data_IF_533554408536
#
_entry.id   IF_533554408536
#
_cell.length_a   1.000
_cell.length_b   1.000
_cell.length_c   1.000
_cell.angle_alpha   90.00
_cell.angle_beta   90.00
_cell.angle_gamma   90.00
#
_symmetry.space_group_name_H-M   'P 1'
#
loop_
_entity.id
_entity.type
_entity.pdbx_description
1 polymer ?
#
# COMPACT_ATOMS: atom_id res chain seq x y z
N UNK A 1 15.86 -17.31 -6.22
CA UNK A 1 17.39 -16.69 -6.69
C UNK A 1 17.18 -15.16 -5.35
N UNK A 2 18.21 -14.86 -4.94
CA UNK A 2 18.80 -13.72 -4.15
C UNK A 2 17.48 -13.28 -2.63
N UNK A 3 16.91 -14.90 -2.43
CA UNK A 3 16.71 -15.28 -1.57
C UNK A 3 17.29 -14.77 -0.13
N UNK A 4 18.02 -14.89 0.17
CA UNK A 4 19.03 -15.45 1.12
C UNK A 4 20.05 -13.81 1.04
N UNK A 5 19.98 -13.06 0.81
CA UNK A 5 20.50 -11.70 0.35
C UNK A 5 19.83 -10.38 0.09
N UNK A 6 19.75 -9.56 1.32
CA UNK A 6 19.05 -8.02 1.24
C UNK A 6 19.56 -7.18 -0.25
N UNK A 7 18.58 -6.51 -0.42
CA UNK A 7 18.54 -5.00 -1.43
C UNK A 7 19.85 -4.01 -0.93
N UNK A 8 20.08 -4.10 0.32
CA UNK A 8 21.07 -3.08 0.88
C UNK A 8 22.44 -3.62 0.32
N UNK A 9 22.53 -4.88 0.45
CA UNK A 9 24.09 -5.51 0.32
C UNK A 9 24.21 -5.43 -1.10
N UNK A 10 22.93 -6.26 -1.67
CA UNK A 10 23.26 -6.31 -2.93
C UNK A 10 23.19 -4.87 -3.56
N UNK A 11 22.94 -4.13 -3.63
CA UNK A 11 23.24 -2.91 -3.98
C UNK A 11 24.43 -1.92 -3.93
N UNK A 12 25.21 -2.15 -2.74
CA UNK A 12 25.96 -1.48 -2.03
C UNK A 12 27.53 -2.15 -3.20
N UNK A 13 27.23 -3.53 -3.20
CA UNK A 13 27.98 -3.82 -4.16
C UNK A 13 28.16 -3.98 -5.57
N UNK A 14 26.44 -3.96 -5.57
CA UNK A 14 26.28 -3.46 -7.38
C UNK A 14 26.66 -1.92 -7.93
N UNK A 15 26.57 -1.05 -6.71
CA UNK A 15 26.58 0.47 -7.28
C UNK A 15 27.32 1.55 -6.87
N UNK A 16 28.06 1.18 -5.69
CA UNK A 16 29.45 1.43 -4.47
C UNK A 16 28.25 1.79 -3.45
N UNK A 17 28.34 2.19 -2.73
CA UNK A 17 27.51 3.24 -1.83
C UNK A 17 27.46 3.93 -1.58
N UNK A 18 28.51 5.56 -2.41
CA UNK A 18 27.84 6.39 -2.06
C UNK A 18 26.55 6.91 -3.24
N UNK A 19 26.45 6.01 -4.68
CA UNK A 19 25.30 5.85 -4.91
C UNK A 19 23.92 4.98 -4.33
N UNK A 20 24.52 4.22 -3.26
CA UNK A 20 22.88 3.76 -2.52
C UNK A 20 22.83 4.88 -1.36
N UNK A 21 23.50 5.56 -1.07
CA UNK A 21 23.01 6.45 -0.13
C UNK A 21 22.40 7.49 -0.33
N UNK A 22 22.42 7.57 -2.05
CA UNK A 22 21.76 9.16 -2.58
C UNK A 22 20.55 8.64 -3.09
N UNK A 23 20.35 8.03 -3.25
CA UNK A 23 19.36 7.14 -4.34
C UNK A 23 18.71 6.05 -3.55
N UNK A 24 18.87 4.70 -3.51
CA UNK A 24 18.51 4.14 -3.32
C UNK A 24 18.42 3.79 -1.76
N UNK A 25 19.10 3.68 -0.85
CA UNK A 25 19.03 3.87 0.77
C UNK A 25 17.84 4.60 1.09
N UNK A 26 17.79 6.24 0.70
CA UNK A 26 16.43 7.13 1.11
C UNK A 26 15.47 6.67 0.47
N UNK A 27 15.27 6.04 -0.67
CA UNK A 27 13.80 5.40 -1.17
C UNK A 27 13.59 4.09 -0.21
N UNK A 28 14.17 2.96 -0.11
CA UNK A 28 14.39 2.10 0.86
C UNK A 28 13.74 2.01 2.43
N UNK A 29 14.41 3.52 2.78
CA UNK A 29 13.28 3.90 4.07
C UNK A 29 12.69 4.76 3.93
N UNK A 30 11.91 5.29 2.99
CA UNK A 30 10.81 5.86 2.79
C UNK A 30 9.86 4.54 2.87
N UNK A 31 10.07 3.92 2.04
CA UNK A 31 9.08 2.46 1.62
C UNK A 31 8.60 1.80 3.38
N UNK A 32 10.19 1.42 3.84
CA UNK A 32 9.85 0.40 4.76
C UNK A 32 10.45 1.09 5.94
N UNK A 33 11.12 2.13 6.31
CA UNK A 33 11.01 2.82 7.75
C UNK A 33 12.53 1.89 8.23
N UNK A 34 12.13 1.75 9.75
CA UNK A 34 13.35 0.80 10.01
C UNK A 34 13.74 -0.07 10.06
N UNK A 35 12.74 -0.97 8.80
CA UNK A 35 12.94 -2.10 7.92
C UNK A 35 13.62 -1.94 6.77
N UNK A 36 14.70 -1.35 6.49
CA UNK A 36 14.62 -0.84 5.23
C UNK A 36 16.25 -1.62 4.18
N UNK A 37 16.54 -2.15 5.78
CA UNK A 37 17.99 -2.70 5.71
C UNK A 37 17.62 -4.45 5.81
N UNK A 38 16.76 -4.66 6.16
CA UNK A 38 16.42 -6.22 6.08
C UNK A 38 15.90 -6.83 4.69
N UNK A 39 14.84 -5.74 3.89
CA UNK A 39 14.49 -6.05 2.67
C UNK A 39 14.84 -7.40 1.87
N UNK A 40 14.43 -7.96 1.52
CA UNK A 40 15.00 -8.91 0.70
C UNK A 40 14.98 -8.42 -0.83
N UNK A 41 16.43 -8.66 -1.12
CA UNK A 41 16.74 -8.73 -2.66
C UNK A 41 15.91 -9.23 -3.91
N UNK A 42 15.50 -10.37 -3.39
CA UNK A 42 14.12 -11.22 -4.47
C UNK A 42 13.05 -9.97 -4.67
N UNK A 43 12.31 -9.50 -3.73
CA UNK A 43 11.72 -8.46 -3.51
C UNK A 43 12.01 -7.27 -4.33
N UNK A 44 13.09 -6.44 -4.18
CA UNK A 44 13.40 -5.67 -5.35
C UNK A 44 13.88 -5.97 -6.15
N UNK A 45 14.28 -7.29 -7.17
CA UNK A 45 14.40 -7.38 -8.40
C UNK A 45 13.17 -7.72 -9.35
N UNK A 46 12.07 -8.19 -8.53
CA UNK A 46 10.82 -7.85 -9.37
C UNK A 46 10.33 -7.03 -9.31
N UNK A 47 10.42 -5.98 -8.18
CA UNK A 47 9.96 -4.47 -8.40
C UNK A 47 10.38 -4.06 -9.89
N UNK A 48 11.66 -3.69 -10.16
CA UNK A 48 12.50 -3.20 -11.35
C UNK A 48 12.09 -4.23 -12.27
N UNK A 49 12.27 -5.72 -12.31
CA UNK A 49 11.64 -6.51 -13.51
C UNK A 49 9.99 -5.81 -14.00
N UNK A 50 9.25 -5.71 -13.24
CA UNK A 50 7.82 -5.63 -13.55
C UNK A 50 8.00 -3.68 -14.16
N UNK A 51 8.68 -2.83 -13.07
CA UNK A 51 8.65 -2.11 -13.84
C UNK A 51 9.08 -1.78 -15.02
N UNK A 52 10.25 -2.39 -15.64
CA UNK A 52 11.04 -2.43 -16.63
C UNK A 52 10.44 -3.37 -18.06
N UNK A 53 10.27 -4.27 -17.36
CA UNK A 53 8.85 -5.13 -18.64
C UNK A 53 7.91 -4.73 -18.66
N UNK A 54 6.82 -3.38 -17.94
CA UNK A 54 6.16 -3.32 -18.55
C UNK A 54 5.98 -1.84 -19.87
N UNK A 55 7.77 -1.43 -19.63
CA UNK A 55 8.07 -0.65 -20.70
C UNK A 55 7.50 -0.56 -22.32
N UNK A 56 7.60 0.01 -23.11
CA UNK A 56 7.18 -0.02 -24.74
C UNK A 56 8.29 0.83 -25.16
N UNK A 57 8.26 0.51 -26.67
CA UNK A 57 8.88 1.50 -27.44
C UNK A 57 10.78 1.81 -27.49
N UNK A 58 11.39 2.28 -28.82
CA UNK A 58 12.43 2.15 -28.70
C UNK A 58 13.30 2.55 -27.00
N UNK A 59 14.38 1.96 -26.63
CA UNK A 59 14.81 1.41 -25.63
C UNK A 59 14.21 1.64 -24.02
N UNK A 60 12.75 1.04 -24.11
CA UNK A 60 11.83 0.95 -23.12
C UNK A 60 11.60 2.07 -21.89
N UNK A 61 11.63 3.09 -22.83
CA UNK A 61 11.28 4.50 -22.49
C UNK A 61 9.97 5.05 -22.47
N UNK A 62 8.66 4.07 -23.35
CA UNK A 62 7.57 4.18 -23.25
C UNK A 62 7.06 3.71 -22.10
N UNK A 63 6.23 4.68 -20.74
CA UNK A 63 6.13 4.30 -20.49
C UNK A 63 4.06 4.35 -20.28
N UNK A 64 3.33 3.56 -20.10
CA UNK A 64 1.81 3.42 -20.74
C UNK A 64 0.93 2.94 -19.37
N UNK A 65 0.29 4.41 -18.81
CA UNK A 65 -0.77 4.11 -17.81
C UNK A 65 -2.45 4.15 -18.16
N UNK A 66 -2.94 3.60 -17.37
CA UNK A 66 -3.96 3.31 -17.98
C UNK A 66 -5.12 3.81 -16.43
N UNK A 67 -6.02 4.68 -16.48
CA UNK A 67 -7.16 5.16 -15.26
C UNK A 67 -8.10 4.60 -16.09
N UNK A 68 -8.96 3.91 -15.22
CA UNK A 68 -10.62 3.67 -15.62
C UNK A 68 -11.27 4.12 -15.35
N UNK A 69 -12.57 4.76 -16.22
CA UNK A 69 -13.74 5.19 -16.26
C UNK A 69 -14.35 5.32 -15.25
N UNK A 70 -14.67 6.32 -13.91
CA UNK A 70 -15.39 6.06 -13.04
C UNK A 70 -14.00 5.39 -11.74
N UNK A 71 -13.17 5.80 -11.84
CA UNK A 71 -12.16 5.16 -11.39
C UNK A 71 -11.98 3.55 -10.99
N UNK A 72 -11.87 3.05 -9.92
CA UNK A 72 -11.80 1.53 -10.10
C UNK A 72 -13.38 0.66 -9.33
N UNK A 73 -14.29 1.84 -8.78
CA UNK A 73 -15.62 1.24 -8.58
C UNK A 73 -15.87 0.41 -9.22
N UNK A 74 -16.12 0.76 -11.09
CA UNK A 74 -17.03 -0.13 -11.94
C UNK A 74 -16.59 -1.77 -12.01
N UNK A 75 -15.02 -1.70 -11.97
CA UNK A 75 -14.24 -2.70 -11.74
C UNK A 75 -14.96 -4.03 -10.45
N UNK A 76 -15.01 -3.54 -9.64
CA UNK A 76 -15.43 -3.97 -8.12
C UNK A 76 -16.91 -3.86 -8.71
N UNK A 77 -17.69 -3.53 -8.81
CA UNK A 77 -19.06 -3.38 -8.78
C UNK A 77 -19.92 -4.32 -10.04
N UNK A 78 -18.92 -4.33 -11.04
CA UNK A 78 -18.76 -5.60 -12.31
C UNK A 78 -18.58 -7.12 -11.79
N UNK A 79 -17.30 -7.02 -10.66
CA UNK A 79 -17.41 -8.37 -10.77
C UNK A 79 -17.96 -9.23 -8.83
N UNK A 80 -18.71 -7.97 -8.54
CA UNK A 80 -19.88 -8.57 -7.32
C UNK A 80 -21.07 -8.92 -8.00
N UNK A 81 -21.42 -7.73 -9.18
CA UNK A 81 -22.93 -8.36 -9.87
C UNK A 81 -22.58 -9.63 -10.36
N UNK A 82 -21.01 -10.02 -11.29
CA UNK A 82 -21.49 -11.20 -11.62
C UNK A 82 -21.13 -12.82 -11.19
N UNK A 83 -20.60 -12.42 -9.52
CA UNK A 83 -20.30 -13.38 -8.47
C UNK A 83 -21.95 -13.78 -8.21
N UNK A 84 -22.54 -12.84 -8.18
CA UNK A 84 -24.24 -12.52 -7.76
C UNK A 84 -25.13 -13.37 -9.18
N UNK A 85 -24.82 -13.14 -10.31
CA UNK A 85 -25.86 -13.63 -11.33
C UNK A 85 -25.10 -14.78 -11.07
N UNK A 86 -23.88 -15.89 -10.90
CA UNK A 86 -23.57 -16.83 -10.60
C UNK A 86 -24.26 -17.69 -9.12
N UNK A 87 -25.51 -17.50 -8.06
CA UNK A 87 -25.52 -17.74 -7.36
C UNK A 87 -24.60 -17.08 -6.06
N UNK A 88 -23.63 -16.55 -6.17
CA UNK A 88 -22.88 -15.91 -4.97
C UNK A 88 -23.15 -15.35 -4.41
N UNK A 89 -22.79 -15.46 -2.91
CA UNK A 89 -23.88 -14.18 -1.95
C UNK A 89 -22.73 -13.33 -1.21
N UNK A 90 -22.92 -11.99 -1.36
CA UNK A 90 -22.04 -11.42 -0.83
C UNK A 90 -22.45 -10.33 0.18
N UNK A 91 -22.08 -10.37 1.76
CA UNK A 91 -22.47 -9.92 2.54
C UNK A 91 -21.80 -8.71 3.10
N UNK A 92 -21.94 -7.47 3.04
CA UNK A 92 -21.74 -6.31 3.62
C UNK A 92 -21.38 -5.87 4.84
N UNK A 93 -21.39 -5.16 5.60
CA UNK A 93 -21.00 -4.77 6.94
C UNK A 93 -21.24 -5.92 7.66
N UNK A 94 -21.04 -7.25 7.45
CA UNK A 94 -20.99 -8.74 7.95
C UNK A 94 -19.82 -9.16 9.08
N UNK A 95 -19.11 -9.13 9.56
CA UNK A 95 -18.03 -9.01 10.37
C UNK A 95 -17.94 -10.56 10.39
N UNK A 96 -17.07 -11.31 9.88
CA UNK A 96 -16.62 -12.58 10.08
C UNK A 96 -15.90 -12.33 12.30
N UNK A 97 -16.36 -13.52 12.97
CA UNK A 97 -15.95 -13.54 14.16
C UNK A 97 -15.06 -14.80 14.12
N UNK A 98 -15.49 -16.14 13.45
CA UNK A 98 -14.26 -16.86 13.60
C UNK A 98 -14.69 -17.80 12.73
N UNK A 99 -13.78 -18.66 12.58
CA UNK A 99 -13.96 -20.03 11.65
C UNK A 99 -14.09 -20.83 12.46
N UNK A 100 -15.35 -21.43 12.26
CA UNK A 100 -15.96 -22.97 13.45
C UNK A 100 -14.93 -24.07 12.51
N UNK A 101 -14.45 -24.88 13.75
CA UNK A 101 -13.46 -26.21 13.29
C UNK A 101 -14.21 -27.61 14.39
N UNK A 102 -14.48 -28.37 13.92
CA UNK A 102 -14.76 -29.69 14.72
C UNK A 102 -14.05 -30.88 13.91
N UNK A 103 -13.09 -31.39 15.09
CA UNK A 103 -12.62 -32.99 14.66
C UNK A 103 -11.40 -32.73 13.62
N UNK A 104 -10.52 -31.14 13.85
CA UNK A 104 -9.44 -30.71 12.30
C UNK A 104 -10.37 -30.30 11.32
N UNK A 105 -12.02 -30.41 11.11
CA UNK A 105 -11.98 -30.07 9.93
C UNK A 105 -13.14 -28.89 10.12
N UNK A 106 -13.41 -28.11 8.86
CA UNK A 106 -13.84 -27.21 8.72
C UNK A 106 -15.22 -27.29 8.77
N UNK A 107 -15.87 -26.11 9.33
CA UNK A 107 -17.66 -26.25 9.70
C UNK A 107 -18.21 -25.39 8.86
N UNK A 108 -17.61 -24.16 8.84
CA UNK A 108 -18.15 -22.55 8.65
C UNK A 108 -17.61 -21.96 9.34
N UNK A 109 -18.40 -20.58 9.45
CA UNK A 109 -17.75 -19.13 10.10
C UNK A 109 -18.81 -18.77 10.61
N UNK A 110 -18.47 -17.61 11.62
CA UNK A 110 -19.61 -17.33 12.61
C UNK A 110 -19.43 -15.74 12.41
N UNK A 111 -20.46 -15.24 12.67
CA UNK A 111 -20.79 -13.80 12.20
C UNK A 111 -22.17 -13.31 13.01
N UNK A 112 -22.34 -12.59 13.82
CA UNK A 112 -23.19 -11.41 14.37
C UNK A 112 -24.05 -12.69 14.84
N UNK A 113 -24.00 -13.49 15.69
CA UNK A 113 -24.89 -14.80 15.84
C UNK A 113 -24.94 -15.99 15.20
N UNK A 114 -24.87 -15.71 13.84
CA UNK A 114 -25.40 -16.29 12.63
C UNK A 114 -24.16 -17.69 12.66
N UNK A 115 -24.58 -18.64 11.83
CA UNK A 115 -23.22 -19.52 11.63
C UNK A 115 -23.58 -19.95 9.64
N UNK A 116 -22.70 -19.78 9.02
CA UNK A 116 -22.59 -20.10 7.71
C UNK A 116 -22.05 -21.40 7.67
N UNK A 117 -22.57 -22.38 7.08
CA UNK A 117 -21.86 -23.61 6.88
C UNK A 117 -20.89 -23.92 5.53
N UNK A 118 -19.40 -24.32 5.57
CA UNK A 118 -18.65 -23.93 4.51
C UNK A 118 -17.99 -25.55 4.75
N UNK A 119 -17.26 -26.08 3.80
CA UNK A 119 -16.90 -27.01 3.80
C UNK A 119 -14.75 -26.76 3.82
N UNK A 120 -14.62 -25.69 3.47
CA UNK A 120 -13.43 -24.94 3.23
C UNK A 120 -14.35 -23.48 3.36
N UNK A 121 -13.19 -22.49 3.88
CA UNK A 121 -12.87 -20.70 3.66
C UNK A 121 -11.30 -20.57 3.55
N UNK A 122 -11.72 -19.75 2.57
CA UNK A 122 -10.25 -19.07 1.96
C UNK A 122 -10.26 -17.49 2.89
N UNK A 123 -9.18 -17.30 3.83
CA UNK A 123 -8.90 -15.97 4.14
C UNK A 123 -7.96 -15.47 3.41
N UNK A 124 -8.87 -14.00 3.21
CA UNK A 124 -8.03 -12.76 2.02
C UNK A 124 -7.58 -11.85 3.16
N UNK A 125 -7.15 -12.26 4.39
CA UNK A 125 -7.35 -11.14 5.75
C UNK A 125 -5.82 -11.00 6.57
N UNK A 126 -5.25 -9.78 6.83
CA UNK A 126 -3.95 -9.68 7.05
C UNK A 126 -3.80 -11.00 8.17
N UNK A 127 -2.22 -11.15 8.27
CA UNK A 127 -1.99 -12.44 9.17
C UNK A 127 -2.68 -12.62 10.25
N UNK A 128 -2.66 -11.39 10.90
CA UNK A 128 -2.66 -11.14 12.45
C UNK A 128 -4.68 -10.86 12.79
N UNK A 129 -5.14 -10.63 11.29
CA UNK A 129 -6.67 -10.86 11.56
C UNK A 129 -7.06 -12.94 11.21
N UNK A 130 -6.47 -13.01 10.62
CA UNK A 130 -6.52 -14.75 10.19
C UNK A 130 -5.99 -15.74 11.37
N UNK A 131 -5.01 -15.11 12.13
CA UNK A 131 -4.71 -16.10 14.04
C UNK A 131 -5.94 -15.71 14.26
N UNK A 132 -6.56 -14.30 14.62
CA UNK A 132 -7.87 -14.32 15.34
C UNK A 132 -8.89 -14.98 14.81
N UNK A 133 -9.24 -14.90 13.61
CA UNK A 133 -10.62 -15.82 13.16
C UNK A 133 -10.45 -17.26 13.50
N UNK A 134 -9.15 -17.91 12.88
CA UNK A 134 -8.79 -18.89 13.32
C UNK A 134 -8.36 -19.74 15.05
N UNK A 135 -9.02 -19.98 15.72
CA UNK A 135 -8.54 -20.78 17.22
C UNK A 135 -7.55 -21.54 17.32
N UNK A 136 -7.36 -22.64 16.24
CA UNK A 136 -6.56 -23.99 16.17
C UNK A 136 -6.01 -23.92 14.81
N UNK A 137 -4.96 -23.18 15.32
CA UNK A 137 -3.65 -23.66 14.15
C UNK A 137 -2.49 -24.28 14.37
N UNK A 138 -2.10 -25.04 13.65
CA UNK A 138 -0.62 -26.06 14.17
C UNK A 138 0.12 -24.55 14.38
N UNK A 139 1.18 -25.21 15.47
CA UNK A 139 2.14 -24.19 15.73
C UNK A 139 3.13 -23.81 14.89
N UNK A 140 3.68 -24.78 13.98
CA UNK A 140 4.24 -24.38 12.83
C UNK A 140 3.88 -23.04 12.11
N UNK A 141 2.66 -23.37 11.83
CA UNK A 141 2.19 -22.14 10.87
C UNK A 141 2.04 -21.40 11.41
N UNK A 142 1.81 -21.10 13.07
CA UNK A 142 1.44 -19.69 13.46
C UNK A 142 2.79 -19.21 13.48
N UNK A 143 3.63 -19.84 13.54
CA UNK A 143 5.43 -19.44 13.32
C UNK A 143 5.54 -18.80 12.40
N UNK A 144 5.46 -19.04 11.20
CA UNK A 144 5.57 -19.22 9.46
C UNK A 144 4.62 -17.38 9.66
N UNK A 145 3.45 -17.57 9.88
CA UNK A 145 2.48 -16.03 10.10
C UNK A 145 3.11 -14.95 10.62
N UNK A 146 3.60 -15.34 11.99
CA UNK A 146 4.17 -14.36 12.98
C UNK A 146 5.45 -13.72 12.48
N UNK A 147 6.34 -13.88 11.23
CA UNK A 147 7.65 -13.54 10.74
C UNK A 147 7.24 -12.76 9.57
N UNK A 148 5.81 -12.42 9.46
CA UNK A 148 5.55 -11.47 8.52
C UNK A 148 5.25 -10.46 9.42
N UNK A 149 5.88 -9.45 9.29
CA UNK A 149 5.56 -7.89 9.86
C UNK A 149 5.22 -7.08 8.39
N UNK A 150 4.36 -6.26 9.67
CA UNK A 150 3.30 -5.34 8.31
C UNK A 150 3.99 -3.81 8.78
N UNK A 151 3.74 -2.85 7.64
CA UNK A 151 3.54 -1.27 8.27
C UNK A 151 1.98 -0.69 7.40
N UNK A 152 1.67 0.47 8.29
CA UNK A 152 0.52 0.88 7.68
C UNK A 152 0.79 1.70 6.56
N UNK A 153 0.24 1.85 5.98
CA UNK A 153 -0.43 2.67 5.13
C UNK A 153 -0.67 4.24 5.27
N UNK A 154 -0.34 5.00 5.21
CA UNK A 154 -1.25 6.67 5.02
C UNK A 154 -0.88 7.49 3.93
N UNK A 155 -2.26 8.22 3.62
CA UNK A 155 -2.09 9.30 2.45
C UNK A 155 -3.15 10.19 2.47
N UNK A 156 -2.49 11.43 2.88
CA UNK A 156 -3.08 12.72 2.78
C UNK A 156 -3.77 12.93 1.66
N UNK A 157 -4.91 13.31 0.75
CA UNK A 157 -5.70 13.40 -0.35
C UNK A 157 -5.87 15.07 -0.06
N UNK A 158 -5.35 15.51 -1.21
CA UNK A 158 -5.60 17.00 -1.64
C UNK A 158 -6.16 17.60 -2.88
N UNK A 159 -7.41 18.51 -2.18
CA UNK A 159 -8.14 18.90 -3.53
C UNK A 159 -7.67 20.44 -3.57
N UNK A 160 -6.44 20.72 -4.64
CA UNK A 160 -6.23 22.10 -4.82
C UNK A 160 -6.95 23.05 -5.85
N UNK A 161 -7.15 23.89 -5.63
CA UNK A 161 -7.36 25.24 -6.75
C UNK A 161 -6.79 25.43 -7.79
N UNK A 162 -5.10 24.71 -7.97
CA UNK A 162 -4.09 24.91 -9.04
C UNK A 162 -2.85 23.64 -8.99
N UNK A 163 -2.52 23.22 -9.51
CA UNK A 163 -1.55 22.13 -9.55
C UNK A 163 -0.48 22.17 -8.43
N UNK A 164 -0.18 21.38 -8.09
CA UNK A 164 1.50 21.22 -7.18
C UNK A 164 2.82 21.75 -7.98
N UNK A 165 2.25 20.49 -8.64
CA UNK A 165 3.58 19.98 -9.29
C UNK A 165 3.60 19.76 -10.96
N UNK A 166 4.37 19.63 -11.56
CA UNK A 166 4.10 19.47 -13.30
C UNK A 166 4.13 17.70 -13.45
N UNK A 167 4.49 16.89 -12.36
CA UNK A 167 4.90 15.44 -12.37
C UNK A 167 3.56 14.78 -11.62
N UNK A 168 3.40 13.46 -12.65
CA UNK A 168 2.24 12.36 -12.46
C UNK A 168 2.77 11.61 -10.65
N UNK A 169 3.98 11.76 -10.72
CA UNK A 169 4.52 10.71 -9.58
C UNK A 169 5.98 11.34 -9.52
N UNK A 170 5.79 11.54 -8.06
CA UNK A 170 7.17 11.64 -7.44
C UNK A 170 7.56 11.19 -6.35
N UNK A 171 8.48 10.08 -6.33
CA UNK A 171 9.23 9.15 -5.11
C UNK A 171 10.76 10.36 -4.60
N UNK A 172 9.78 10.26 -3.14
CA UNK A 172 10.85 11.75 -2.38
C UNK A 172 11.86 10.53 -1.43
N UNK A 173 13.01 11.07 -2.19
CA UNK A 173 14.31 10.64 -1.35
C UNK A 173 14.77 11.56 -0.30
N UNK A 174 14.18 12.59 -0.09
CA UNK A 174 14.34 13.67 0.45
C UNK A 174 13.77 13.20 2.13
N UNK A 175 14.19 13.19 3.36
CA UNK A 175 13.68 13.51 4.48
C UNK A 175 12.28 14.17 4.80
N UNK A 176 11.11 14.21 4.07
CA UNK A 176 9.92 14.55 4.22
C UNK A 176 9.27 13.55 4.63
N UNK A 177 8.02 14.53 5.09
CA UNK A 177 6.79 13.26 6.22
C UNK A 177 6.11 12.46 5.08
N UNK A 178 6.23 12.39 4.22
CA UNK A 178 5.90 11.73 3.29
C UNK A 178 6.59 10.84 1.90
N UNK A 179 6.51 10.17 1.76
CA UNK A 179 7.76 9.12 0.60
C UNK A 179 7.01 9.43 -0.96
N UNK A 180 6.42 9.69 -0.90
CA UNK A 180 5.70 9.79 -2.95
C UNK A 180 4.26 10.78 -2.60
N UNK A 181 4.73 11.64 -3.58
CA UNK A 181 3.80 12.52 -3.91
C UNK A 181 3.24 12.49 -5.72
N UNK A 182 1.88 12.47 -5.69
CA UNK A 182 1.33 11.46 -6.79
C UNK A 182 0.40 13.01 -7.52
N UNK A 183 0.40 13.37 -8.41
CA UNK A 183 -0.47 14.58 -8.58
C UNK A 183 -1.45 13.87 -9.91
N UNK A 184 -2.68 13.18 -9.29
CA UNK A 184 -3.63 12.31 -10.02
C UNK A 184 -3.72 13.38 -11.24
N UNK A 185 -4.23 14.66 -11.10
CA UNK A 185 -4.78 15.20 -12.54
C UNK A 185 -3.84 15.80 -13.81
N UNK A 186 -2.73 15.18 -13.21
CA UNK A 186 -1.47 15.14 -14.69
C UNK A 186 -1.99 13.62 -14.96
N UNK A 187 -2.47 13.05 -14.78
CA UNK A 187 -2.94 11.46 -15.17
C UNK A 187 -4.28 11.58 -15.88
N UNK A 188 -4.89 12.39 -15.03
CA UNK A 188 -6.35 12.14 -15.39
C UNK A 188 -7.28 13.81 -15.42
N UNK A 189 -8.15 14.21 -16.46
CA UNK A 189 -8.43 15.02 -15.97
C UNK A 189 -9.16 16.39 -15.25
N UNK A 190 -8.79 17.23 -14.68
CA UNK A 190 -9.12 17.82 -13.58
C UNK A 190 -11.00 17.85 -13.78
N UNK A 191 -11.03 17.83 -15.30
CA UNK A 191 -12.99 18.26 -15.41
C UNK A 191 -13.65 16.92 -14.61
N UNK A 192 -12.75 15.39 -14.48
CA UNK A 192 -13.59 14.70 -13.46
C UNK A 192 -14.08 14.64 -12.08
N UNK A 193 -12.83 15.61 -11.75
CA UNK A 193 -13.18 15.96 -10.24
C UNK A 193 -13.60 17.61 -10.35
N UNK A 194 -14.67 18.22 -10.68
CA UNK A 194 -14.67 19.28 -10.75
C UNK A 194 -13.89 20.88 -10.32
N UNK A 195 -12.93 20.80 -11.35
CA UNK A 195 -11.86 21.39 -11.87
C UNK A 195 -10.76 21.36 -10.63
N UNK A 196 -10.77 20.56 -10.03
CA UNK A 196 -9.56 20.53 -8.59
C UNK A 196 -8.63 19.99 -9.36
N UNK A 197 -7.44 19.85 -8.87
CA UNK A 197 -6.13 19.44 -9.12
C UNK A 197 -6.16 18.80 -7.58
N UNK A 198 -5.77 17.28 -8.20
CA UNK A 198 -6.47 16.15 -7.08
C UNK A 198 -4.38 15.26 -6.74
N UNK A 199 -4.06 15.81 -5.28
CA UNK A 199 -2.89 15.37 -4.86
C UNK A 199 -2.96 14.31 -4.05
N UNK A 200 -1.94 13.03 -4.16
CA UNK A 200 -1.72 12.32 -3.19
C UNK A 200 -0.41 12.39 -2.41
N UNK A 201 -0.39 12.69 -0.94
CA UNK A 201 0.32 12.43 -0.48
C UNK A 201 1.00 11.08 0.77
N UNK A 202 1.65 10.02 0.58
CA UNK A 202 1.96 8.63 0.68
C UNK A 202 2.99 8.60 1.53
N UNK A 203 2.33 7.80 2.82
CA UNK A 203 3.71 7.44 3.38
C UNK A 203 3.35 6.23 4.45
N UNK A 204 4.20 5.06 4.90
CA UNK A 204 4.33 4.27 5.22
C UNK A 204 4.71 4.31 6.99
N UNK A 205 3.96 4.09 8.09
CA UNK A 205 4.40 3.92 9.04
C UNK A 205 4.73 2.89 9.89
N UNK A 206 5.24 2.73 11.11
CA UNK A 206 4.81 1.69 11.75
C UNK A 206 3.18 1.74 13.20
N UNK A 207 2.83 0.46 13.19
CA UNK A 207 1.59 0.85 14.18
C UNK A 207 1.70 2.03 15.27
N UNK A 208 0.89 2.49 15.94
CA UNK A 208 1.26 3.45 17.28
C UNK A 208 1.80 4.68 16.46
N UNK A 209 2.73 4.81 15.30
CA UNK A 209 2.64 6.28 15.33
C UNK A 209 2.21 7.06 14.90
N UNK A 210 1.98 8.32 15.50
CA UNK A 210 1.30 9.74 15.56
C UNK A 210 0.31 9.75 14.55
N UNK A 211 0.85 9.84 13.19
CA UNK A 211 0.48 10.13 11.75
C UNK A 211 -0.98 9.79 12.01
N UNK A 212 -0.56 8.35 12.70
CA UNK A 212 -2.30 7.26 12.33
C UNK A 212 -3.43 8.28 13.17
N UNK A 213 -3.15 8.93 14.32
CA UNK A 213 -4.31 9.40 15.11
C UNK A 213 -4.81 10.61 14.83
N UNK A 214 -4.39 11.09 13.67
CA UNK A 214 -4.31 12.93 13.22
C UNK A 214 -5.46 12.77 11.89
N UNK A 215 -6.20 13.71 12.47
CA UNK A 215 -7.11 14.37 11.10
C UNK A 215 -6.32 15.33 10.11
N UNK A 216 -7.17 15.31 9.02
CA UNK A 216 -6.79 15.44 7.96
C UNK A 216 -6.06 17.01 7.84
N UNK A 217 -6.59 18.10 8.65
CA UNK A 217 -5.93 19.44 8.87
C UNK A 217 -4.58 19.14 9.65
N UNK A 218 -4.48 18.49 10.86
CA UNK A 218 -3.60 18.03 11.51
C UNK A 218 -2.27 17.53 10.75
N UNK A 219 -2.78 16.49 10.00
CA UNK A 219 -1.85 15.76 8.73
C UNK A 219 -1.09 16.59 8.13
N UNK A 220 -2.02 17.99 7.44
CA UNK A 220 -1.41 19.11 6.54
C UNK A 220 -0.42 19.79 7.07
N UNK A 221 -1.00 20.10 8.06
CA UNK A 221 0.36 21.12 9.26
C UNK A 221 1.78 20.53 9.22
N UNK A 222 1.60 18.94 9.44
CA UNK A 222 2.60 18.31 9.85
C UNK A 222 3.32 18.42 8.16
N UNK A 223 2.67 18.12 7.26
CA UNK A 223 2.75 17.88 5.95
C UNK A 223 3.53 19.46 5.20
N UNK A 224 3.04 20.73 5.37
CA UNK A 224 3.13 21.63 4.79
C UNK A 224 4.58 22.17 4.68
N UNK A 225 5.68 21.84 5.65
CA UNK A 225 6.96 21.94 5.07
C UNK A 225 7.81 21.27 4.19
N UNK A 226 6.84 19.84 3.69
CA UNK A 226 7.35 18.71 3.09
C UNK A 226 7.08 19.40 1.97
N UNK A 227 5.60 20.11 1.87
CA UNK A 227 5.17 20.26 0.34
C UNK A 227 5.50 21.57 -0.37
N UNK A 228 5.91 22.52 0.71
CA UNK A 228 6.53 23.93 0.07
C UNK A 228 8.17 23.22 -0.51
N UNK A 229 8.51 22.36 -0.05
CA UNK A 229 9.77 21.91 -0.52
C UNK A 229 9.48 21.45 -1.92
N UNK A 230 8.89 20.86 -2.37
CA UNK A 230 7.94 20.60 -3.59
C UNK A 230 7.58 21.51 -4.25
N UNK A 231 6.85 22.52 -3.91
CA UNK A 231 6.80 23.68 -4.46
C UNK A 231 6.69 24.96 -3.36
N UNK A 232 8.05 25.88 -3.59
CA UNK A 232 7.98 26.76 -2.75
C UNK A 232 6.90 27.88 -2.78
N UNK A 233 5.91 28.02 -3.55
CA UNK A 233 4.74 29.05 -4.22
C UNK A 233 3.78 28.51 -3.13
N UNK A 234 3.67 26.91 -2.69
CA UNK A 234 2.59 26.12 -1.99
C UNK A 234 2.19 27.53 -0.84
N UNK A 235 0.80 27.70 -0.75
CA UNK A 235 0.14 28.43 0.28
C UNK A 235 -1.05 27.54 0.55
N UNK A 236 -1.34 27.48 1.62
CA UNK A 236 -2.87 26.73 2.44
C UNK A 236 -3.36 27.29 1.61
N UNK A 237 -3.95 28.96 1.20
CA UNK A 237 -5.18 29.04 1.07
C UNK A 237 -5.40 28.28 -0.80
N UNK A 238 -4.51 27.28 -1.01
CA UNK A 238 -4.55 26.41 -2.23
C UNK A 238 -5.75 25.41 -2.18
N UNK A 239 -5.61 24.96 -0.97
CA UNK A 239 -6.31 23.81 -0.33
C UNK A 239 -8.02 23.87 -0.20
N UNK A 240 -8.62 23.30 -1.14
CA UNK A 240 -10.08 23.22 -1.12
C UNK A 240 -10.57 22.41 -0.49
N UNK A 241 -9.53 21.40 -0.39
CA UNK A 241 -10.14 20.16 1.11
C UNK A 241 -9.66 19.15 0.44
N UNK A 242 -9.28 18.23 1.89
CA UNK A 242 -8.37 17.62 2.98
C UNK A 242 -9.05 15.83 3.25
N UNK A 243 -8.25 14.91 3.01
CA UNK A 243 -8.39 13.60 3.96
C UNK A 243 -7.49 12.69 3.82
N UNK A 244 -7.54 12.46 4.98
CA UNK A 244 -6.25 11.17 5.31
C UNK A 244 -7.18 9.92 5.53
N UNK A 245 -6.08 9.08 4.68
CA UNK A 245 -6.75 7.73 5.05
C UNK A 245 -5.55 6.79 5.43
N UNK A 246 -6.01 6.00 6.28
CA UNK A 246 -5.02 5.16 7.02
C UNK A 246 -5.49 3.89 6.66
N UNK A 247 -4.74 2.60 6.56
CA UNK A 247 -4.97 1.41 6.13
C UNK A 247 -4.25 0.51 7.04
N UNK A 248 -4.37 -0.29 8.01
CA UNK A 248 -3.71 -1.25 8.85
C UNK A 248 -3.11 -2.17 7.87
N UNK A 249 -1.83 -3.02 8.13
CA UNK A 249 -0.98 -3.34 7.86
C UNK A 249 -0.91 -3.34 5.96
N UNK A 250 -1.07 -2.52 5.72
CA UNK A 250 -1.28 -1.74 4.04
C UNK A 250 -0.25 -2.75 3.46
N UNK A 251 1.14 -2.61 4.02
CA UNK A 251 2.24 -3.51 2.71
C UNK A 251 3.21 -4.52 4.32
N UNK A 252 3.29 -5.95 3.25
CA UNK A 252 3.75 -6.94 4.02
C UNK A 252 5.39 -6.62 3.93
N UNK A 253 6.17 -6.38 5.31
CA UNK A 253 7.72 -6.17 5.09
C UNK A 253 8.34 -7.56 4.59
N UNK A 254 8.96 -7.54 3.60
CA UNK A 254 9.40 -8.50 2.83
C UNK A 254 10.79 -8.83 2.99
N UNK A 255 11.68 -9.29 3.61
CA UNK A 255 12.84 -9.65 4.67
C UNK A 255 13.27 -11.03 3.51
N UNK A 256 14.82 -11.02 4.00
CA UNK A 256 15.35 -12.32 3.09
C UNK A 256 14.45 -13.61 3.72
N UNK A 257 14.43 -14.52 2.82
CA UNK A 257 13.83 -16.04 2.97
C UNK A 257 12.29 -16.05 3.06
N UNK A 258 11.57 -14.39 2.59
CA UNK A 258 9.95 -14.87 2.86
C UNK A 258 9.15 -15.93 1.98
N UNK A 259 9.81 -16.40 1.31
CA UNK A 259 9.09 -17.76 0.79
C UNK A 259 9.05 -19.14 1.69
N UNK A 260 9.64 -18.84 2.53
CA UNK A 260 9.57 -19.51 3.96
C UNK A 260 8.85 -19.23 4.89
N UNK A 261 7.99 -17.65 4.61
CA UNK A 261 7.17 -16.93 5.69
C UNK A 261 5.04 -17.02 5.03
#
# INVERSE_FOLDING_TARGET
>A
PFEDITAREYLIRAVGKEAFDAFWGPLLRGKFADHSDDIGMAWLQWKIRLRFGSRGGRFGLKEILGYPNGSFRPIYERLANDIRNNGGKIYLNERVESVVTENDCVKGISSGGNFYPADRVLLTTPNPVTKRLVSVLPTEYVEVLDRVQYQWASCLVLALDRPLTQYYWLSIADSLPFVACVEHTNLVPRERYDGNHIVYLSNYVPPGHPLLEMDAGEALKNFESGIRRLNPEFDISWVRNAWLFSDPAGQPVITTNYSNS
#
